data_IF_796073031267
#
_entry.id   IF_796073031267
#
_cell.length_a   1.000
_cell.length_b   1.000
_cell.length_c   1.000
_cell.angle_alpha   90.00
_cell.angle_beta   90.00
_cell.angle_gamma   90.00
#
_symmetry.space_group_name_H-M   'P 1'
#
loop_
_entity.id
_entity.type
_entity.pdbx_description
1 polymer ?
#
# COMPACT_ATOMS: atom_id res chain seq x y z
N UNK A 1 -2.82 15.86 -5.95
CA UNK A 1 -1.98 15.46 -4.72
C UNK A 1 -1.40 13.77 -4.71
N UNK A 2 -0.42 13.58 -3.87
CA UNK A 2 0.55 12.43 -4.25
C UNK A 2 -0.21 11.45 -2.72
N UNK A 3 -0.86 10.24 -2.69
CA UNK A 3 -1.28 9.65 -1.37
C UNK A 3 -0.10 8.75 -1.70
N UNK A 4 -0.34 7.44 -0.64
CA UNK A 4 0.56 6.02 -0.46
C UNK A 4 -0.73 5.22 -0.74
N UNK A 5 -0.02 4.69 -1.80
CA UNK A 5 -1.31 3.33 -1.58
C UNK A 5 -0.35 1.74 -2.04
N UNK A 6 -1.07 0.90 -1.71
CA UNK A 6 -0.69 -0.64 -1.65
C UNK A 6 -0.70 -0.55 -3.20
N UNK A 7 0.73 -1.79 -3.85
CA UNK A 7 0.90 -1.96 -5.25
C UNK A 7 0.92 -3.61 -4.86
N UNK A 8 0.09 -3.90 -3.80
CA UNK A 8 0.55 -5.43 -3.79
C UNK A 8 -0.53 -6.28 -5.19
N UNK A 9 -1.65 -5.68 -5.11
CA UNK A 9 -2.49 -6.32 -6.66
C UNK A 9 -1.92 -6.22 -7.91
N UNK A 10 -0.85 -5.38 -8.15
CA UNK A 10 -0.13 -5.23 -9.18
C UNK A 10 1.19 -6.37 -9.22
N UNK A 11 1.57 -6.69 -7.73
CA UNK A 11 2.99 -7.53 -7.91
C UNK A 11 2.48 -8.61 -7.93
N UNK A 12 1.46 -8.95 -7.54
CA UNK A 12 0.67 -10.73 -7.54
C UNK A 12 0.51 -11.05 -8.77
N UNK A 13 -0.03 -10.19 -9.63
CA UNK A 13 -0.37 -10.07 -10.88
C UNK A 13 0.37 -10.45 -11.48
N UNK A 14 1.72 -9.69 -11.63
CA UNK A 14 2.92 -9.72 -12.44
C UNK A 14 3.95 -11.33 -11.87
N UNK A 15 3.35 -11.51 -10.28
CA UNK A 15 4.32 -12.41 -9.95
C UNK A 15 3.41 -14.10 -10.41
N UNK A 16 2.35 -13.75 -9.95
CA UNK A 16 1.74 -15.39 -10.56
C UNK A 16 -0.06 -14.41 -10.29
N UNK A 17 -0.78 -14.57 -12.35
CA UNK A 17 -2.21 -14.20 -11.83
C UNK A 17 -3.32 -14.97 -11.09
N UNK A 18 -2.49 -16.44 -11.00
CA UNK A 18 -3.46 -17.26 -10.13
C UNK A 18 -3.07 -17.37 -8.70
N UNK A 19 -1.91 -16.21 -8.39
CA UNK A 19 -2.48 -16.87 -6.69
C UNK A 19 -3.64 -15.92 -5.99
N UNK A 20 -3.87 -16.47 -4.91
CA UNK A 20 -4.45 -16.20 -4.62
C UNK A 20 -4.92 -14.68 -3.57
N UNK A 21 -5.24 -14.18 -2.28
CA UNK A 21 -4.88 -13.66 -1.41
C UNK A 21 -5.23 -14.26 -0.40
N UNK A 22 -6.08 -15.44 -0.46
CA UNK A 22 -5.95 -16.65 0.29
C UNK A 22 -5.04 -17.40 0.65
N UNK A 23 -4.72 -17.63 -0.63
CA UNK A 23 -2.92 -18.71 -0.92
C UNK A 23 -1.67 -17.73 -0.27
N UNK A 24 -1.94 -16.58 -0.54
CA UNK A 24 -0.37 -15.84 -0.56
C UNK A 24 -0.35 -15.79 1.22
N UNK A 25 -1.68 -15.53 1.95
CA UNK A 25 -1.76 -15.04 3.20
C UNK A 25 -1.52 -16.26 4.39
N UNK A 26 -1.70 -17.60 3.65
CA UNK A 26 -1.54 -18.76 3.77
C UNK A 26 0.15 -18.96 4.24
N UNK A 27 0.49 -18.92 3.10
CA UNK A 27 2.15 -18.86 2.65
C UNK A 27 3.20 -17.93 3.11
N UNK A 28 3.01 -16.54 3.62
CA UNK A 28 3.43 -15.90 5.00
C UNK A 28 3.22 -16.00 5.81
N UNK A 29 2.14 -16.62 6.24
CA UNK A 29 1.91 -17.12 7.79
C UNK A 29 1.46 -15.55 8.39
N UNK A 30 0.09 -14.85 7.71
CA UNK A 30 -0.49 -13.83 7.97
C UNK A 30 -1.99 -13.65 8.01
N UNK A 31 -2.57 -13.25 8.61
CA UNK A 31 -3.98 -13.37 8.76
C UNK A 31 -4.52 -12.73 7.20
N UNK A 32 -5.27 -13.47 7.03
CA UNK A 32 -6.01 -13.50 5.65
C UNK A 32 -6.99 -11.86 5.69
N UNK A 33 -7.36 -11.24 6.75
CA UNK A 33 -8.00 -9.77 6.65
C UNK A 33 -7.01 -9.16 6.75
N UNK A 34 -5.84 -8.69 6.88
CA UNK A 34 -5.05 -8.33 6.74
C UNK A 34 -4.07 -7.81 5.48
N UNK A 35 -3.54 -9.05 4.84
CA UNK A 35 -3.25 -9.24 3.21
C UNK A 35 -4.54 -8.50 2.16
N UNK A 36 -5.82 -9.24 2.47
CA UNK A 36 -7.10 -8.36 1.65
C UNK A 36 -7.09 -6.94 2.05
N UNK A 37 -6.85 -6.56 2.89
CA UNK A 37 -7.50 -4.83 2.99
C UNK A 37 -5.60 -4.34 2.50
N UNK A 38 -4.35 -4.98 2.33
CA UNK A 38 -3.66 -4.67 1.75
C UNK A 38 -3.74 -4.43 0.42
N UNK A 39 -4.41 -5.41 -0.14
CA UNK A 39 -4.61 -5.96 -1.51
C UNK A 39 -5.98 -5.03 -2.23
N UNK A 40 -6.81 -4.71 -1.43
CA UNK A 40 -7.37 -3.57 -1.96
C UNK A 40 -6.96 -2.03 -1.35
N UNK A 41 -5.99 -2.14 -0.77
CA UNK A 41 -5.43 -0.53 -0.48
C UNK A 41 -6.43 0.05 0.26
N UNK A 42 -6.98 -0.75 1.63
CA UNK A 42 -7.98 -0.29 2.53
C UNK A 42 -6.98 -0.30 3.82
N UNK A 43 -5.64 -0.64 3.73
CA UNK A 43 -4.76 -0.29 5.11
C UNK A 43 -4.75 1.06 5.73
N UNK A 44 -4.97 2.10 6.89
CA UNK A 44 -4.68 3.07 7.17
C UNK A 44 -2.85 3.01 7.57
N UNK A 45 -3.05 1.58 8.10
CA UNK A 45 -0.88 1.53 8.92
C UNK A 45 -0.72 0.33 8.25
N UNK A 46 0.20 0.49 7.63
CA UNK A 46 1.14 -0.84 7.02
C UNK A 46 2.01 -1.23 8.36
N UNK A 47 1.67 -2.60 8.72
CA UNK A 47 2.10 -3.03 9.79
C UNK A 47 3.54 -3.68 9.26
N UNK A 48 4.91 -3.36 9.83
CA UNK A 48 6.27 -3.21 9.54
C UNK A 48 6.58 -5.14 9.08
N UNK A 49 5.64 -6.12 10.06
CA UNK A 49 6.23 -7.33 9.51
C UNK A 49 5.37 -8.07 8.88
N UNK A 50 4.54 -7.47 8.16
CA UNK A 50 3.29 -7.45 6.82
C UNK A 50 4.37 -7.32 5.64
N UNK A 51 5.05 -5.95 5.53
CA UNK A 51 5.86 -5.41 4.32
C UNK A 51 7.15 -6.22 4.12
N UNK A 52 7.69 -6.98 5.35
CA UNK A 52 8.89 -7.56 5.30
C UNK A 52 8.61 -8.91 4.73
N UNK A 53 7.01 -9.32 4.92
CA UNK A 53 7.14 -10.71 4.22
C UNK A 53 6.59 -10.82 3.10
N UNK A 54 6.33 -10.12 2.87
CA UNK A 54 5.90 -9.25 1.53
C UNK A 54 6.92 -9.51 0.49
N UNK A 55 7.50 -8.67 0.94
CA UNK A 55 9.26 -8.10 0.18
C UNK A 55 9.58 -9.32 0.04
N UNK A 56 10.02 -10.08 1.09
CA UNK A 56 10.46 -11.75 1.27
C UNK A 56 10.01 -12.42 0.26
N UNK A 57 8.40 -12.21 0.08
CA UNK A 57 7.84 -13.87 -0.68
C UNK A 57 8.28 -13.05 -2.34
N UNK A 58 7.87 -11.70 -2.85
CA UNK A 58 7.87 -11.53 -3.68
C UNK A 58 9.23 -11.02 -4.43
N UNK A 59 10.16 -10.90 -3.37
CA UNK A 59 11.50 -10.68 -3.69
C UNK A 59 11.63 -9.44 -4.48
N UNK A 60 11.24 -7.77 -3.87
CA UNK A 60 11.06 -6.86 -3.88
C UNK A 60 11.46 -5.92 -2.99
N UNK A 61 12.05 -4.57 -3.42
CA UNK A 61 12.20 -3.65 -2.25
C UNK A 61 10.61 -2.68 -1.48
N UNK A 62 10.70 -2.49 -0.41
CA UNK A 62 9.71 -1.82 -0.14
C UNK A 62 9.08 -0.73 -0.97
N UNK A 63 9.71 -0.12 -1.67
CA UNK A 63 9.77 0.91 -2.72
C UNK A 63 8.43 0.52 -3.80
N UNK A 64 8.56 -0.65 -3.84
CA UNK A 64 7.90 -1.42 -5.27
C UNK A 64 6.65 -2.17 -4.46
N UNK A 65 6.54 -2.29 -3.32
CA UNK A 65 5.22 -2.38 -2.63
C UNK A 65 4.08 -1.55 -2.43
N UNK A 66 5.02 -0.49 -1.85
CA UNK A 66 4.40 0.68 -1.08
C UNK A 66 4.76 2.01 -2.34
N UNK A 67 4.03 2.42 -3.24
CA UNK A 67 3.86 3.58 -4.08
C UNK A 67 3.09 4.87 -3.53
N UNK A 68 3.86 5.84 -4.84
CA UNK A 68 2.76 7.04 -4.69
C UNK A 68 1.87 7.09 -5.65
N UNK A 69 0.98 7.78 -5.50
CA UNK A 69 -0.18 7.89 -6.47
C UNK A 69 -0.75 8.99 -6.42
N UNK A 70 -1.13 9.23 -8.07
CA UNK A 70 -1.90 10.88 -7.82
C UNK A 70 -3.51 10.81 -8.09
N UNK A 71 -3.69 11.39 -7.54
CA UNK A 71 -5.27 11.32 -7.51
C UNK A 71 -6.15 12.59 -8.02
N UNK A 72 -6.80 12.58 -8.44
CA UNK A 72 -7.40 13.57 -9.49
C UNK A 72 -8.68 14.68 -8.35
N UNK A 73 -9.08 13.77 -7.57
CA UNK A 73 -9.75 14.28 -6.18
C UNK A 73 -8.96 14.61 -5.29
N UNK A 74 -7.67 14.57 -5.04
CA UNK A 74 -7.16 15.18 -4.47
C UNK A 74 -6.89 16.79 -4.85
N UNK A 75 -7.19 17.15 -6.07
CA UNK A 75 -7.08 18.23 -6.81
C UNK A 75 -7.85 19.33 -5.78
N UNK A 76 -8.88 19.39 -6.05
CA UNK A 76 -9.65 19.78 -5.19
C UNK A 76 -9.51 20.55 -3.85
N UNK A 77 -8.79 19.85 -3.03
CA UNK A 77 -8.23 19.51 -1.61
C UNK A 77 -6.59 19.92 -1.63
N UNK A 78 -6.30 20.65 -2.85
CA UNK A 78 -4.98 21.06 -2.62
C UNK A 78 -4.90 22.49 -1.78
N UNK A 79 -5.64 23.44 -2.02
CA UNK A 79 -5.92 24.53 -1.11
C UNK A 79 -5.85 24.56 0.42
N UNK A 80 -6.59 23.64 0.77
CA UNK A 80 -6.88 23.35 1.93
C UNK A 80 -5.62 22.02 2.40
N UNK A 81 -4.92 21.67 2.09
CA UNK A 81 -3.97 20.32 2.30
C UNK A 81 -2.80 21.92 2.28
N UNK A 82 -2.47 22.84 1.58
CA UNK A 82 -1.38 23.89 1.58
C UNK A 82 -1.99 24.87 2.85
N UNK A 83 -3.19 25.27 2.76
CA UNK A 83 -3.34 25.64 4.18
C UNK A 83 -2.98 25.41 5.39
N UNK A 84 -3.22 24.05 5.54
CA UNK A 84 -2.77 22.85 6.72
C UNK A 84 -1.25 23.02 6.82
N UNK A 85 -0.56 23.00 5.72
CA UNK A 85 0.75 22.87 6.13
C UNK A 85 1.49 24.32 6.12
N UNK A 86 0.24 25.41 6.34
CA UNK A 86 1.18 26.53 6.21
C UNK A 86 0.81 26.41 7.80
N UNK A 87 -0.77 26.45 8.25
CA UNK A 87 -0.97 26.65 10.01
C UNK A 87 -0.13 25.52 10.68
N UNK A 88 0.36 24.31 10.21
CA UNK A 88 1.41 23.39 10.98
C UNK A 88 2.54 23.65 10.33
N UNK A 89 3.46 24.63 10.53
CA UNK A 89 4.57 24.41 9.95
C UNK A 89 5.47 23.00 9.96
N UNK A 90 6.19 22.44 9.55
CA UNK A 90 7.13 21.44 9.41
C UNK A 90 7.85 21.57 10.25
N UNK A 91 7.94 20.77 11.36
CA UNK A 91 9.01 20.63 12.77
C UNK A 91 10.58 20.27 12.38
#
# INVERSE_FOLDING_TARGET
MLIIRSNLKEIMEMHDPKLSIRRLAKDIHYHFDSVRRMYKDEMVQYPRDLLQKLCEYFNVQPGQLIVFDERESGMQNIDEWENAQEKNPPV
#
